data_IF_088160140595
#
_entry.id   IF_088160140595
#
_cell.length_a   1.000
_cell.length_b   1.000
_cell.length_c   1.000
_cell.angle_alpha   90.00
_cell.angle_beta   90.00
_cell.angle_gamma   90.00
#
_symmetry.space_group_name_H-M   'P 1'
#
loop_
_entity.id
_entity.type
_entity.pdbx_description
1 polymer ?
#
# COMPACT_ATOMS: atom_id res chain seq x y z
N UNK A 1 35.97 49.77 -18.80
CA UNK A 1 35.84 48.77 -19.42
C UNK A 1 35.76 47.74 -18.49
N UNK A 2 35.11 46.87 -18.72
CA UNK A 2 34.75 45.25 -18.04
C UNK A 2 34.37 45.09 -16.71
N UNK A 3 33.62 44.44 -16.51
CA UNK A 3 33.12 42.97 -16.41
C UNK A 3 32.29 42.39 -16.09
N UNK A 4 32.02 41.33 -16.81
CA UNK A 4 30.29 39.90 -16.43
C UNK A 4 29.58 40.29 -15.15
N UNK A 5 28.24 39.97 -14.71
CA UNK A 5 27.28 40.09 -14.02
C UNK A 5 27.11 39.02 -13.97
N UNK A 6 28.10 37.55 -13.58
CA UNK A 6 28.17 36.29 -13.17
C UNK A 6 27.60 36.42 -11.40
N UNK A 7 25.90 36.24 -11.27
CA UNK A 7 25.71 35.97 -9.92
C UNK A 7 26.35 34.80 -9.47
N UNK A 8 27.19 35.51 -8.94
CA UNK A 8 28.03 33.80 -7.63
C UNK A 8 26.78 33.57 -7.04
N UNK A 9 27.09 32.26 -7.03
CA UNK A 9 26.93 30.99 -6.55
C UNK A 9 25.09 30.18 -6.74
N UNK A 10 24.99 28.70 -7.89
CA UNK A 10 24.42 27.97 -7.96
C UNK A 10 24.00 27.26 -7.01
N UNK A 11 24.70 27.56 -5.63
CA UNK A 11 24.64 26.50 -4.48
C UNK A 11 23.38 26.64 -3.77
N UNK A 12 23.32 27.95 -3.37
CA UNK A 12 21.91 29.23 -2.58
C UNK A 12 20.77 28.64 -3.11
N UNK A 13 20.41 28.80 -4.97
CA UNK A 13 19.38 28.33 -5.10
C UNK A 13 18.64 27.13 -5.64
N UNK A 14 19.87 26.28 -5.04
CA UNK A 14 19.76 24.84 -4.90
C UNK A 14 19.07 24.38 -3.80
N UNK A 15 19.47 24.90 -2.40
CA UNK A 15 19.54 24.59 -1.33
C UNK A 15 18.03 25.40 -0.66
N UNK A 16 17.60 26.06 -1.52
CA UNK A 16 15.92 26.75 -1.02
C UNK A 16 15.15 26.16 -1.67
N UNK A 17 15.36 25.04 -3.00
CA UNK A 17 14.57 24.43 -3.64
C UNK A 17 14.37 22.71 -3.11
N UNK A 18 15.40 22.52 -2.07
CA UNK A 18 15.58 21.18 -1.34
C UNK A 18 15.47 21.19 0.18
N UNK A 19 14.67 22.21 0.27
CA UNK A 19 13.82 22.07 2.24
C UNK A 19 12.69 20.98 1.40
N UNK A 20 13.34 19.81 2.23
CA UNK A 20 11.62 19.03 2.30
C UNK A 20 10.95 19.30 3.07
N UNK A 21 9.61 20.11 2.60
CA UNK A 21 8.27 19.68 3.07
C UNK A 21 7.65 18.49 3.55
N UNK A 22 8.00 18.93 5.46
CA UNK A 22 7.41 17.82 6.00
C UNK A 22 5.93 17.72 4.97
N UNK A 23 5.78 16.35 4.38
CA UNK A 23 4.67 15.50 4.18
C UNK A 23 3.92 15.35 5.73
N UNK A 24 3.13 16.54 6.16
CA UNK A 24 2.22 16.18 7.39
C UNK A 24 1.21 14.79 7.01
N UNK A 25 1.71 13.69 7.05
CA UNK A 25 0.71 12.34 7.34
C UNK A 25 -0.68 12.96 7.35
N UNK A 26 -1.67 13.02 6.21
CA UNK A 26 -2.82 13.19 6.35
C UNK A 26 -3.03 12.26 7.55
N UNK A 27 -4.13 12.94 8.27
CA UNK A 27 -4.80 12.26 9.15
C UNK A 27 -5.52 10.82 8.95
N UNK A 28 -4.63 9.85 9.48
CA UNK A 28 -5.30 8.40 9.23
C UNK A 28 -6.75 8.42 9.25
N UNK A 29 -7.82 8.47 8.12
CA UNK A 29 -8.77 8.61 8.31
C UNK A 29 -9.81 7.50 9.10
N UNK A 30 -10.15 7.57 10.07
CA UNK A 30 -10.53 6.26 10.71
C UNK A 30 -11.40 5.94 10.15
N UNK A 31 -11.67 5.10 9.22
CA UNK A 31 -12.67 4.66 8.76
C UNK A 31 -13.40 4.19 9.32
N UNK A 32 -14.96 4.55 9.98
CA UNK A 32 -15.25 3.25 11.00
C UNK A 32 -15.21 2.21 10.92
N UNK A 33 -14.94 1.49 12.30
CA UNK A 33 -14.45 0.27 11.79
C UNK A 33 -15.80 -0.68 11.25
N UNK A 34 -15.82 -1.25 10.10
CA UNK A 34 -16.88 -1.48 9.59
C UNK A 34 -16.96 -3.04 10.24
N UNK A 35 -18.11 -3.24 10.70
CA UNK A 35 -18.24 -4.58 11.60
C UNK A 35 -17.85 -5.59 10.05
N UNK A 36 -17.67 -6.53 10.48
CA UNK A 36 -16.75 -7.43 9.17
C UNK A 36 -15.44 -7.27 8.31
N UNK A 37 -14.41 -6.44 8.63
CA UNK A 37 -13.44 -6.26 7.99
C UNK A 37 -12.63 -7.44 8.10
N UNK A 38 -11.82 -7.68 6.87
CA UNK A 38 -11.00 -8.64 6.59
C UNK A 38 -9.89 -7.97 7.20
N UNK A 39 -9.31 -9.01 8.08
CA UNK A 39 -8.10 -8.72 8.68
C UNK A 39 -6.97 -9.59 7.62
N UNK A 40 -5.67 -9.12 7.55
CA UNK A 40 -4.37 -9.49 7.30
C UNK A 40 -3.79 -10.74 8.16
N UNK A 41 -3.80 -11.41 7.68
CA UNK A 41 -3.30 -12.28 8.06
C UNK A 41 -2.15 -13.09 7.99
N UNK A 42 -1.01 -13.27 8.18
CA UNK A 42 -0.05 -14.46 8.19
C UNK A 42 -0.05 -15.98 8.31
N UNK A 43 -0.97 -16.71 7.16
CA UNK A 43 -1.59 -17.56 7.40
C UNK A 43 -0.74 -18.55 6.16
N UNK A 44 -0.31 -20.33 6.72
CA UNK A 44 0.84 -20.98 5.48
C UNK A 44 -0.53 -21.38 5.13
N UNK A 45 -0.67 -21.80 3.90
CA UNK A 45 -1.17 -22.49 2.76
C UNK A 45 -0.34 -23.45 1.75
N UNK A 46 -0.88 -25.26 1.54
CA UNK A 46 -0.33 -25.68 1.13
C UNK A 46 -0.52 -24.95 -0.78
N UNK A 47 0.95 -25.19 -1.34
CA UNK A 47 1.21 -24.79 -2.76
C UNK A 47 0.10 -25.06 -3.85
N UNK A 48 -0.55 -26.09 -3.75
CA UNK A 48 -1.08 -26.54 -4.54
C UNK A 48 -2.33 -26.45 -4.34
N UNK A 49 -2.92 -25.82 -2.89
CA UNK A 49 -4.27 -25.10 -3.08
C UNK A 49 -3.90 -23.88 -3.39
N UNK A 50 -3.01 -23.19 -3.17
CA UNK A 50 -2.62 -21.66 -3.75
C UNK A 50 -2.58 -21.62 -5.24
N UNK A 51 -2.25 -22.44 -5.88
CA UNK A 51 -2.06 -22.64 -7.32
C UNK A 51 -3.56 -23.08 -7.79
N UNK A 52 -4.14 -24.28 -7.38
CA UNK A 52 -5.37 -24.22 -7.81
C UNK A 52 -6.13 -22.67 -7.91
N UNK A 53 -6.32 -21.82 -6.87
CA UNK A 53 -7.05 -20.59 -6.58
C UNK A 53 -6.60 -19.22 -7.24
N UNK A 54 -5.25 -19.33 -7.93
CA UNK A 54 -4.49 -18.39 -8.35
C UNK A 54 -4.73 -18.54 -9.93
N UNK A 55 -4.85 -20.05 -10.37
CA UNK A 55 -5.25 -20.35 -11.73
C UNK A 55 -6.24 -20.10 -12.61
N UNK A 56 -7.52 -19.51 -11.50
CA UNK A 56 -8.63 -18.71 -11.90
C UNK A 56 -8.53 -17.16 -12.12
N UNK A 57 -7.30 -16.94 -11.69
CA UNK A 57 -7.15 -15.38 -12.23
C UNK A 57 -7.44 -14.61 -11.11
N UNK A 58 -7.26 -13.05 -11.38
CA UNK A 58 -7.59 -12.06 -10.51
C UNK A 58 -8.85 -12.24 -9.50
N UNK A 59 -8.45 -11.81 -8.31
CA UNK A 59 -9.57 -12.08 -7.05
C UNK A 59 -9.08 -13.37 -6.35
N UNK A 60 -8.29 -14.39 -6.54
CA UNK A 60 -8.19 -15.46 -5.86
C UNK A 60 -8.37 -15.77 -4.39
N UNK A 61 -7.44 -14.34 -3.54
CA UNK A 61 -7.83 -14.51 -2.36
C UNK A 61 -9.50 -13.81 -2.12
N UNK A 62 -10.02 -13.37 -3.04
CA UNK A 62 -11.78 -13.09 -2.35
C UNK A 62 -12.55 -14.43 -2.31
N UNK A 63 -12.04 -15.45 -3.25
CA UNK A 63 -12.42 -17.21 -3.63
C UNK A 63 -11.93 -17.69 -2.31
N UNK A 64 -11.21 -18.18 -1.89
CA UNK A 64 -10.36 -19.03 -1.34
C UNK A 64 -11.17 -18.11 0.15
N UNK A 65 -11.10 -17.13 0.29
CA UNK A 65 -12.07 -16.45 1.94
C UNK A 65 -13.53 -16.97 1.80
N UNK A 66 -14.00 -17.31 0.57
CA UNK A 66 -15.18 -17.38 0.73
C UNK A 66 -15.46 -19.10 0.61
N UNK A 67 -14.82 -19.67 -0.05
CA UNK A 67 -14.32 -21.65 0.34
C UNK A 67 -14.42 -21.45 1.98
N UNK A 68 -13.74 -20.85 2.35
CA UNK A 68 -12.95 -20.56 4.34
C UNK A 68 -14.75 -20.14 4.72
N UNK A 69 -15.41 -19.43 4.46
CA UNK A 69 -16.62 -19.33 5.13
C UNK A 69 -18.00 -20.13 5.11
N UNK A 70 -17.78 -20.78 3.44
CA UNK A 70 -18.75 -21.85 3.30
C UNK A 70 -18.26 -22.92 4.27
N UNK A 71 -16.99 -23.62 4.62
CA UNK A 71 -16.94 -24.22 5.26
C UNK A 71 -17.10 -24.14 6.90
N UNK A 72 -16.97 -22.71 7.63
CA UNK A 72 -17.44 -22.80 8.29
C UNK A 72 -19.25 -22.95 8.73
N UNK A 73 -19.72 -22.66 7.84
CA UNK A 73 -21.28 -22.77 7.90
C UNK A 73 -21.46 -24.43 7.79
N UNK A 74 -20.84 -24.93 7.23
CA UNK A 74 -20.87 -26.39 6.77
C UNK A 74 -20.94 -27.18 8.41
N UNK A 75 -20.11 -26.74 9.13
CA UNK A 75 -19.32 -27.20 10.08
C UNK A 75 -20.18 -27.34 11.35
N UNK A 76 -21.55 -26.69 11.40
CA UNK A 76 -22.22 -26.36 12.45
C UNK A 76 -23.61 -26.65 12.15
#
# INVERSE_FOLDING_TARGET
MATSRRPSNPKVAAEALFKPATKVAAPAVERPAIPNTKELVSLKIDSDVLAHFQADGPGWQERINDTLRAAMNVSN
#
